data_IF_616709020668
#
_entry.id   IF_616709020668
#
_cell.length_a   1.000
_cell.length_b   1.000
_cell.length_c   1.000
_cell.angle_alpha   90.00
_cell.angle_beta   90.00
_cell.angle_gamma   90.00
#
_symmetry.space_group_name_H-M   'P 1'
#
loop_
_entity.id
_entity.type
_entity.pdbx_description
1 polymer ?
#
# COMPACT_ATOMS: atom_id res chain seq x y z
N UNK A 1 50.54 74.89 -27.51
CA UNK A 1 51.83 74.02 -27.83
C UNK A 1 51.59 72.74 -26.87
N UNK A 2 51.76 71.76 -28.03
CA UNK A 2 51.69 70.33 -28.16
C UNK A 2 52.73 69.42 -27.27
N UNK A 3 52.12 68.50 -26.28
CA UNK A 3 52.79 67.48 -26.04
C UNK A 3 52.06 65.78 -25.98
N UNK A 4 51.88 65.50 -26.96
CA UNK A 4 51.18 63.93 -26.65
C UNK A 4 51.94 63.06 -25.80
N UNK A 5 51.38 62.62 -25.15
CA UNK A 5 52.21 61.24 -24.58
C UNK A 5 51.18 60.10 -24.38
N UNK A 6 51.72 59.03 -25.33
CA UNK A 6 51.28 57.63 -25.66
C UNK A 6 51.44 56.70 -24.10
N UNK A 7 50.60 56.26 -23.71
CA UNK A 7 50.97 55.12 -22.46
C UNK A 7 50.52 54.32 -22.70
N UNK A 8 50.78 53.11 -23.47
CA UNK A 8 50.96 51.54 -23.40
C UNK A 8 50.76 50.79 -22.19
N UNK A 9 49.48 50.52 -22.51
CA UNK A 9 48.46 49.99 -21.57
C UNK A 9 48.37 48.13 -21.55
N UNK A 10 49.71 47.63 -21.19
CA UNK A 10 49.23 45.93 -21.03
C UNK A 10 48.64 45.11 -20.49
N UNK A 11 47.74 44.89 -20.44
CA UNK A 11 46.29 44.00 -20.35
C UNK A 11 47.00 42.79 -19.94
N UNK A 12 47.01 42.09 -19.07
CA UNK A 12 47.42 40.66 -18.46
C UNK A 12 46.28 40.09 -18.46
N UNK A 13 45.80 39.45 -19.17
CA UNK A 13 44.48 38.33 -18.82
C UNK A 13 45.17 37.40 -17.81
N UNK A 14 44.31 37.47 -16.52
CA UNK A 14 44.45 36.25 -15.51
C UNK A 14 43.24 35.62 -16.17
N UNK A 15 44.17 34.06 -16.51
CA UNK A 15 43.00 33.02 -16.65
C UNK A 15 42.50 32.41 -15.62
N UNK A 16 41.49 32.53 -14.87
CA UNK A 16 41.20 31.84 -13.62
C UNK A 16 40.09 30.57 -14.43
N UNK A 17 40.89 29.57 -14.06
CA UNK A 17 40.95 28.13 -13.90
C UNK A 17 39.50 27.98 -13.02
N UNK A 18 38.23 27.60 -13.28
CA UNK A 18 37.33 27.30 -12.91
C UNK A 18 38.14 25.45 -12.10
N UNK A 19 37.84 25.32 -10.80
CA UNK A 19 37.05 24.25 -10.40
C UNK A 19 36.66 23.24 -10.60
N UNK A 20 36.40 22.04 -11.93
CA UNK A 20 35.49 21.39 -12.22
C UNK A 20 35.02 20.49 -10.61
N UNK A 21 33.71 20.90 -10.59
CA UNK A 21 33.46 19.84 -9.36
C UNK A 21 33.42 18.47 -10.05
N UNK A 22 33.45 16.95 -9.31
CA UNK A 22 33.23 15.84 -9.80
C UNK A 22 31.58 15.92 -9.82
N UNK A 23 31.35 15.34 -10.67
CA UNK A 23 29.45 14.96 -11.31
C UNK A 23 29.49 13.50 -10.02
N UNK A 24 28.91 13.92 -9.15
CA UNK A 24 28.53 12.78 -8.40
C UNK A 24 27.20 11.99 -9.21
N UNK A 25 27.78 10.76 -9.85
CA UNK A 25 27.45 9.83 -10.55
C UNK A 25 26.08 9.31 -9.59
N UNK A 26 24.98 9.93 -9.57
CA UNK A 26 23.71 9.45 -8.71
C UNK A 26 23.54 8.01 -9.51
N UNK A 27 24.40 7.04 -9.09
CA UNK A 27 23.46 5.55 -9.24
C UNK A 27 22.49 6.01 -9.53
N UNK A 28 21.42 5.33 -9.94
CA UNK A 28 19.88 4.96 -10.29
C UNK A 28 19.60 4.49 -8.73
N UNK A 29 18.65 5.33 -8.07
CA UNK A 29 18.18 4.65 -6.97
C UNK A 29 17.26 3.81 -7.45
N UNK A 30 17.85 2.03 -6.83
CA UNK A 30 16.95 0.79 -7.07
C UNK A 30 15.89 1.28 -6.68
N UNK A 31 14.78 1.07 -7.55
CA UNK A 31 13.61 1.16 -6.69
C UNK A 31 13.37 0.28 -6.33
N UNK A 32 13.16 0.31 -4.90
CA UNK A 32 12.86 -0.86 -3.93
C UNK A 32 11.95 -1.99 -4.57
N UNK A 33 12.67 -2.82 -4.50
CA UNK A 33 11.77 -4.09 -5.49
C UNK A 33 10.07 -4.15 -4.29
N UNK A 34 9.37 -4.11 -4.97
CA UNK A 34 8.05 -4.41 -3.97
C UNK A 34 8.31 -5.96 -3.58
N UNK A 35 8.83 -6.46 -2.14
CA UNK A 35 8.98 -7.48 -1.79
C UNK A 35 7.28 -8.17 -1.60
N UNK A 36 6.23 -7.91 -2.23
CA UNK A 36 4.99 -8.45 -2.12
C UNK A 36 4.44 -8.75 -3.47
N UNK A 37 5.15 -8.12 -4.51
CA UNK A 37 4.58 -8.54 -5.61
C UNK A 37 4.74 -10.13 -6.33
N UNK A 38 5.43 -10.70 -6.04
CA UNK A 38 5.18 -12.27 -6.36
C UNK A 38 3.50 -12.59 -5.31
N UNK A 39 3.62 -12.65 -4.22
CA UNK A 39 2.62 -12.35 -3.03
C UNK A 39 0.94 -11.82 -3.84
N UNK A 40 1.26 -10.79 -4.58
CA UNK A 40 -0.16 -10.29 -5.51
C UNK A 40 -0.31 -11.50 -6.78
N UNK A 41 1.22 -11.74 -7.34
CA UNK A 41 0.84 -12.80 -8.53
C UNK A 41 0.07 -13.94 -8.00
N UNK A 42 0.87 -14.46 -6.70
CA UNK A 42 -0.51 -15.87 -6.65
C UNK A 42 -1.66 -15.64 -5.65
N UNK A 43 -1.87 -14.39 -5.75
CA UNK A 43 -3.01 -13.78 -5.25
C UNK A 43 -4.24 -13.66 -6.20
N UNK A 44 -3.48 -12.91 -7.63
CA UNK A 44 -4.41 -12.77 -8.71
C UNK A 44 -4.85 -14.47 -9.57
N UNK A 45 -3.82 -15.44 -9.16
CA UNK A 45 -4.10 -16.23 -9.62
C UNK A 45 -4.57 -17.56 -9.16
N UNK A 46 -4.94 -16.91 -7.78
CA UNK A 46 -6.26 -17.52 -6.52
C UNK A 46 -5.10 -18.75 -5.73
N UNK A 47 -4.20 -18.74 -5.87
CA UNK A 47 -3.27 -20.16 -5.29
C UNK A 47 -2.80 -19.61 -3.80
N UNK A 48 -3.60 -19.99 -3.11
CA UNK A 48 -3.60 -18.97 -2.00
C UNK A 48 -2.67 -19.37 -1.11
N UNK A 49 -2.62 -21.14 -1.03
CA UNK A 49 -1.46 -22.23 -0.45
C UNK A 49 -0.19 -21.08 -0.59
N UNK A 50 0.17 -20.54 -1.61
CA UNK A 50 1.24 -19.97 -2.34
C UNK A 50 1.81 -18.90 -1.58
N UNK A 51 0.39 -18.22 -2.42
CA UNK A 51 0.62 -16.27 -1.35
C UNK A 51 1.00 -17.14 0.51
N UNK A 52 0.59 -17.67 0.87
CA UNK A 52 0.74 -18.09 2.71
C UNK A 52 2.12 -18.54 2.64
N UNK A 53 2.60 -19.20 1.62
CA UNK A 53 3.85 -19.81 2.04
C UNK A 53 4.95 -18.17 1.32
N UNK A 54 5.15 -17.77 0.35
CA UNK A 54 5.85 -16.84 -0.19
C UNK A 54 5.80 -15.71 1.17
N UNK A 55 4.77 -15.38 1.57
CA UNK A 55 4.08 -14.31 2.68
C UNK A 55 5.34 -14.78 3.90
N UNK A 56 5.19 -15.61 4.55
CA UNK A 56 6.33 -16.61 5.47
C UNK A 56 7.75 -16.56 5.36
N UNK A 57 8.55 -16.28 3.93
CA UNK A 57 9.50 -16.26 3.18
C UNK A 57 9.65 -14.81 3.49
N UNK A 58 8.80 -14.00 3.18
CA UNK A 58 9.24 -12.46 3.23
C UNK A 58 9.23 -12.21 4.69
N UNK A 59 8.30 -12.60 5.16
CA UNK A 59 8.27 -12.66 6.87
C UNK A 59 7.93 -10.49 7.49
N UNK A 60 7.71 -9.95 6.43
CA UNK A 60 7.34 -8.52 7.23
C UNK A 60 6.56 -7.84 7.48
N UNK A 61 6.34 -8.43 9.18
CA UNK A 61 5.18 -8.58 9.64
C UNK A 61 5.10 -6.96 10.86
N UNK A 62 5.71 -6.39 10.14
CA UNK A 62 5.79 -4.77 10.36
C UNK A 62 5.20 -4.06 9.56
N UNK A 63 4.69 -4.73 8.39
CA UNK A 63 4.17 -4.01 7.10
C UNK A 63 2.60 -4.46 7.40
N UNK A 64 1.69 -3.17 7.45
CA UNK A 64 0.04 -3.36 6.71
C UNK A 64 -0.02 -4.44 6.14
N UNK A 65 -0.22 -4.05 4.80
CA UNK A 65 0.39 -4.90 3.41
C UNK A 65 0.44 -6.41 3.65
N UNK A 66 1.66 -6.50 4.14
CA UNK A 66 1.84 -8.26 4.67
C UNK A 66 0.67 -8.83 5.67
N UNK A 67 0.56 -8.48 6.45
CA UNK A 67 -0.43 -8.84 7.69
C UNK A 67 -1.99 -8.56 6.89
N UNK A 68 -2.51 -7.45 5.89
CA UNK A 68 -3.69 -7.38 5.24
C UNK A 68 -3.91 -8.63 4.07
N UNK A 69 -2.34 -8.98 3.57
CA UNK A 69 -2.42 -9.82 2.39
C UNK A 69 -2.03 -11.47 3.31
N UNK A 70 -2.34 -11.37 4.13
CA UNK A 70 -2.07 -12.74 5.15
C UNK A 70 -3.53 -13.12 5.31
N UNK A 71 -4.00 -12.42 5.77
CA UNK A 71 -5.33 -12.51 6.01
C UNK A 71 -6.06 -12.46 5.25
N UNK A 72 -6.18 -12.21 4.12
CA UNK A 72 -7.10 -11.93 2.92
C UNK A 72 -6.83 -13.81 2.45
N UNK A 73 -5.25 -14.08 1.88
CA UNK A 73 -4.72 -15.39 1.89
C UNK A 73 -5.68 -16.45 2.65
N UNK A 74 -5.24 -16.26 4.13
CA UNK A 74 -6.06 -17.37 4.98
C UNK A 74 -7.61 -17.44 5.06
N UNK A 75 -8.42 -16.12 4.98
CA UNK A 75 -9.52 -16.48 4.27
C UNK A 75 -9.93 -16.75 3.11
N UNK A 76 -9.05 -16.89 1.93
CA UNK A 76 -9.88 -17.60 0.62
C UNK A 76 -9.19 -19.16 0.39
N UNK A 77 -8.90 -19.67 1.22
CA UNK A 77 -8.27 -21.27 1.47
C UNK A 77 -9.79 -21.91 1.08
N UNK A 78 -9.48 -22.99 0.38
CA UNK A 78 -10.60 -23.90 0.27
C UNK A 78 -11.25 -24.81 2.03
N UNK A 79 -10.31 -24.37 2.98
CA UNK A 79 -10.86 -24.62 4.30
C UNK A 79 -10.43 -22.96 4.74
N UNK A 80 -11.10 -22.11 4.80
CA UNK A 80 -10.73 -20.78 5.59
C UNK A 80 -10.51 -20.74 6.92
N UNK A 81 -9.59 -20.07 7.31
CA UNK A 81 -9.11 -20.03 8.82
C UNK A 81 -9.62 -18.61 8.86
N UNK A 82 -11.09 -18.25 9.37
CA UNK A 82 -11.33 -16.99 9.36
C UNK A 82 -11.02 -16.34 11.21
N UNK A 83 -10.45 -17.56 11.80
CA UNK A 83 -9.65 -16.91 13.25
C UNK A 83 -8.42 -16.46 13.05
N UNK A 84 -7.74 -16.87 12.10
CA UNK A 84 -6.47 -16.68 12.22
C UNK A 84 -6.06 -15.29 11.06
N UNK A 85 -7.24 -15.26 9.96
CA UNK A 85 -7.81 -14.00 9.15
C UNK A 85 -8.30 -12.81 9.97
N UNK A 86 -8.77 -13.08 10.71
CA UNK A 86 -9.19 -11.69 11.87
C UNK A 86 -7.99 -11.39 12.83
N UNK A 87 -7.30 -12.21 12.85
CA UNK A 87 -5.55 -11.31 13.81
C UNK A 87 -4.97 -10.92 13.05
N UNK A 88 -4.30 -11.19 11.64
CA UNK A 88 -4.09 -10.24 10.45
C UNK A 88 -4.38 -9.27 10.55
N UNK A 89 -5.85 -8.63 10.09
CA UNK A 89 -6.67 -8.00 9.80
C UNK A 89 -6.32 -6.93 10.46
N UNK A 90 -6.35 -7.63 11.86
CA UNK A 90 -6.60 -6.65 13.83
C UNK A 90 -5.00 -6.24 13.40
N UNK A 91 -4.00 -6.82 12.89
CA UNK A 91 -2.52 -6.50 13.29
C UNK A 91 -2.51 -5.06 12.05
N UNK A 92 -2.73 -5.55 10.70
CA UNK A 92 -2.65 -4.72 9.51
C UNK A 92 -3.52 -3.06 10.11
N UNK A 93 -4.50 -3.31 10.85
CA UNK A 93 -5.01 -1.89 11.47
C UNK A 93 -4.84 -1.52 12.23
N UNK A 94 -3.98 -2.22 13.46
CA UNK A 94 -2.82 -1.71 14.30
C UNK A 94 -1.63 -1.17 14.13
N UNK A 95 -1.40 -1.69 12.61
CA UNK A 95 0.02 -0.80 12.28
C UNK A 95 -0.45 0.79 11.78
N UNK A 96 -1.65 0.34 10.47
CA UNK A 96 -2.20 1.22 9.79
C UNK A 96 -3.98 1.56 9.93
N UNK A 97 -4.59 2.83 10.74
CA UNK A 97 -5.83 2.06 11.72
C UNK A 97 -6.68 2.33 10.03
N UNK A 98 -6.13 3.64 9.01
CA UNK A 98 -6.17 3.91 7.55
C UNK A 98 -6.31 2.75 6.62
N UNK A 99 -5.79 1.71 6.90
CA UNK A 99 -5.37 0.60 5.39
C UNK A 99 -6.95 0.16 4.82
N UNK A 100 -7.05 0.99 3.66
CA UNK A 100 -8.64 0.80 2.86
C UNK A 100 -9.01 -0.61 3.05
N UNK A 101 -7.93 -1.72 2.30
CA UNK A 101 -8.04 -3.17 2.30
C UNK A 101 -8.60 -3.70 3.47
N UNK A 102 -7.51 -3.45 4.28
CA UNK A 102 -7.93 -4.27 5.38
C UNK A 102 -9.17 -4.07 6.28
N UNK A 103 -9.52 -2.55 6.22
CA UNK A 103 -10.87 -2.32 6.69
C UNK A 103 -11.87 -3.11 5.65
N UNK A 104 -12.04 -3.09 4.52
CA UNK A 104 -12.82 -4.06 3.37
C UNK A 104 -12.77 -5.17 3.54
N UNK A 105 -11.93 -5.59 3.81
CA UNK A 105 -11.73 -7.61 4.05
C UNK A 105 -12.13 -7.82 5.31
N UNK A 106 -11.75 -7.16 6.38
CA UNK A 106 -12.12 -7.37 7.68
C UNK A 106 -14.09 -7.10 7.65
N UNK A 107 -14.18 -5.78 7.08
CA UNK A 107 -15.38 -6.11 6.87
C UNK A 107 -16.37 -6.71 6.49
N UNK A 108 -15.98 -7.42 5.11
CA UNK A 108 -16.59 -8.91 5.01
C UNK A 108 -16.24 -10.14 5.17
N UNK A 109 -15.52 -10.19 6.41
CA UNK A 109 -14.91 -11.22 7.33
C UNK A 109 -16.46 -11.25 8.23
N UNK A 110 -16.47 -10.39 9.00
CA UNK A 110 -17.31 -9.98 9.19
C UNK A 110 -19.00 -10.32 9.40
N UNK A 111 -19.07 -10.04 7.88
CA UNK A 111 -20.34 -10.37 7.61
C UNK A 111 -20.40 -12.15 7.42
N UNK A 112 -18.98 -12.68 6.61
CA UNK A 112 -19.27 -13.91 6.61
C UNK A 112 -19.49 -14.85 7.83
N UNK A 113 -18.85 -14.27 9.23
CA UNK A 113 -18.96 -14.85 10.21
C UNK A 113 -20.22 -14.40 10.75
N UNK A 114 -21.00 -13.88 10.58
CA UNK A 114 -22.55 -13.62 11.13
C UNK A 114 -22.16 -11.85 12.38
N UNK A 115 -21.30 -11.23 12.14
CA UNK A 115 -21.48 -10.08 13.18
C UNK A 115 -21.58 -8.32 12.14
N UNK A 116 -22.75 -8.53 11.96
CA UNK A 116 -23.14 -7.10 11.54
C UNK A 116 -22.64 -6.12 11.66
N UNK A 117 -22.76 -5.52 13.23
CA UNK A 117 -21.96 -4.53 13.90
C UNK A 117 -20.57 -4.35 13.18
N UNK A 118 -19.61 -5.40 13.67
CA UNK A 118 -18.26 -5.10 13.10
C UNK A 118 -18.03 -5.09 11.91
N UNK A 119 -19.12 -5.49 10.88
CA UNK A 119 -18.76 -4.84 9.51
C UNK A 119 -19.01 -3.66 9.31
N UNK A 120 -20.25 -2.86 9.78
CA UNK A 120 -20.91 -1.64 9.90
C UNK A 120 -19.62 -0.37 10.53
N UNK A 121 -18.96 -1.04 11.67
CA UNK A 121 -18.12 -0.08 12.02
C UNK A 121 -16.70 -0.32 11.25
N UNK A 122 -16.64 -1.07 10.39
CA UNK A 122 -15.49 -1.26 9.40
C UNK A 122 -16.10 -0.35 8.23
N UNK A 123 -17.39 -0.19 7.68
CA UNK A 123 -17.55 0.22 6.61
C UNK A 123 -17.72 1.79 7.24
N UNK A 124 -18.13 2.35 8.23
CA UNK A 124 -17.80 3.65 9.31
C UNK A 124 -16.27 4.18 8.85
N UNK A 125 -15.41 3.18 9.33
CA UNK A 125 -14.25 3.39 9.48
C UNK A 125 -13.47 4.14 7.87
N UNK A 126 -13.97 3.64 6.88
CA UNK A 126 -13.62 3.75 6.17
C UNK A 126 -14.57 4.91 5.03
N UNK A 127 -15.44 4.99 4.97
CA UNK A 127 -15.84 6.46 5.51
C UNK A 127 -15.16 7.53 5.25
N UNK A 128 -14.57 7.28 6.59
CA UNK A 128 -13.57 8.52 7.50
C UNK A 128 -12.05 8.40 6.64
N UNK A 129 -11.69 7.11 6.09
CA UNK A 129 -10.68 6.79 5.82
C UNK A 129 -10.24 7.39 4.36
N UNK A 130 -11.35 7.50 3.10
CA UNK A 130 -11.82 8.05 2.06
C UNK A 130 -11.93 9.69 1.72
N UNK A 131 -11.58 10.28 1.56
CA UNK A 131 -11.82 11.63 1.03
C UNK A 131 -12.99 11.62 0.52
N UNK A 132 -13.05 11.01 -0.78
CA UNK A 132 -14.08 10.88 -1.68
C UNK A 132 -14.75 9.14 -1.65
N UNK A 133 -15.81 8.98 -2.10
CA UNK A 133 -16.20 7.47 -1.63
C UNK A 133 -14.92 6.26 -2.41
N UNK A 134 -14.19 6.26 -2.09
CA UNK A 134 -13.09 4.94 -2.72
C UNK A 134 -13.79 3.74 -3.13
N UNK A 135 -13.36 2.81 -3.40
CA UNK A 135 -13.59 1.41 -4.07
C UNK A 135 -13.98 0.74 -3.01
N UNK A 136 -12.84 0.70 -2.17
CA UNK A 136 -13.35 -0.34 -0.61
C UNK A 136 -14.70 -0.29 0.10
N UNK A 137 -14.61 1.28 0.15
CA UNK A 137 -16.21 1.19 0.50
C UNK A 137 -17.33 1.54 -0.43
N UNK A 138 -17.52 1.94 -1.63
CA UNK A 138 -18.10 0.89 -1.94
C UNK A 138 -18.74 -0.19 -2.06
N UNK A 139 -17.77 -1.01 -2.14
CA UNK A 139 -17.94 -2.62 -2.19
C UNK A 139 -18.13 -2.98 -1.23
N UNK A 140 -17.66 -2.50 0.19
CA UNK A 140 -18.59 -3.35 1.44
C UNK A 140 -19.21 -2.44 1.95
N UNK A 141 -19.67 -1.58 1.25
CA UNK A 141 -21.57 -0.96 1.12
C UNK A 141 -22.53 -1.48 0.90
N UNK A 142 -21.98 -2.25 -0.45
CA UNK A 142 -22.77 -3.15 -1.52
C UNK A 142 -22.87 -4.52 -0.29
N UNK A 143 -21.57 -5.04 0.18
CA UNK A 143 -21.64 -6.14 0.98
C UNK A 143 -22.79 -6.10 2.11
N UNK A 144 -22.87 -5.29 3.10
CA UNK A 144 -23.98 -4.83 4.16
C UNK A 144 -25.04 -5.18 3.41
N UNK A 145 -25.25 -4.31 2.59
CA UNK A 145 -26.75 -4.48 1.63
C UNK A 145 -27.17 -5.30 1.46
N UNK A 146 -26.37 -6.27 1.28
CA UNK A 146 -26.86 -7.72 0.25
C UNK A 146 -26.36 -8.28 1.74
N UNK A 147 -25.94 -8.41 2.52
CA UNK A 147 -25.97 -8.93 3.59
C UNK A 147 -27.99 -8.85 4.42
N UNK A 148 -27.83 -7.42 4.67
CA UNK A 148 -29.42 -7.08 5.10
C UNK A 148 -30.46 -7.70 4.30
N UNK A 149 -30.25 -7.62 3.15
CA UNK A 149 -31.25 -7.90 2.18
C UNK A 149 -31.46 -9.74 2.26
N UNK A 150 -30.68 -10.38 2.65
CA UNK A 150 -30.91 -11.46 2.87
C UNK A 150 -31.49 -12.29 3.88
N UNK A 151 -31.67 -11.47 4.78
CA UNK A 151 -32.22 -11.77 6.41
C UNK A 151 -30.84 -11.93 6.91
N UNK A 152 -29.79 -11.30 6.89
CA UNK A 152 -28.56 -11.29 7.43
C UNK A 152 -28.12 -12.32 7.55
N UNK A 153 -27.74 -12.97 5.82
CA UNK A 153 -27.32 -14.35 5.70
C UNK A 153 -25.94 -13.45 4.86
N UNK A 154 -24.83 -14.14 4.40
CA UNK A 154 -23.78 -13.81 3.92
C UNK A 154 -24.32 -14.08 2.17
N UNK A 155 -24.11 -13.32 1.08
CA UNK A 155 -24.29 -13.50 0.14
C UNK A 155 -22.82 -12.81 -0.80
N UNK A 156 -22.08 -14.22 -1.33
CA UNK A 156 -20.87 -13.50 -1.97
C UNK A 156 -21.21 -12.51 -3.05
N UNK A 157 -20.74 -11.68 -3.53
CA UNK A 157 -20.63 -11.15 -4.85
C UNK A 157 -20.54 -11.82 -6.22
N UNK A 158 -21.15 -11.40 -7.00
CA UNK A 158 -21.46 -12.13 -8.35
C UNK A 158 -20.05 -12.45 -9.34
#
# INVERSE_FOLDING_TARGET
>A
MTARFSGLLISTALLIGAPAAPAADTAPSRAATDKLSGVRTHIAEKRWQAAIDELKAVNDTGSADWNNLMGYSLRKLGVPDYGEAEKFYAEALRIDPKHRAALEYSGELYLMTGNLPKAEERLAALDRACLFSCEEYRDLKRAVERYKAAGNKYVAAP
#
